data_IF_305078058709
#
_entry.id   IF_305078058709
#
_cell.length_a   1.000
_cell.length_b   1.000
_cell.length_c   1.000
_cell.angle_alpha   90.00
_cell.angle_beta   90.00
_cell.angle_gamma   90.00
#
_symmetry.space_group_name_H-M   'P 1'
#
loop_
_entity.id
_entity.type
_entity.pdbx_description
1 polymer ?
2 non-polymer ?
3 non-polymer ?
4 non-polymer ?
5 water ?
#
# COMPACT_ATOMS: atom_id res chain seq x y z
N UNK A 1 5.78 35.13 21.26
CA UNK A 1 6.63 34.31 20.45
C UNK A 1 5.97 32.92 20.39
N UNK A 2 4.91 32.60 21.15
CA UNK A 2 4.45 31.16 21.15
C UNK A 2 3.69 30.70 19.90
N UNK A 3 4.13 29.59 19.30
CA UNK A 3 3.67 29.14 17.99
C UNK A 3 2.17 28.94 17.90
N UNK A 4 1.55 29.45 16.84
CA UNK A 4 0.10 29.18 16.60
C UNK A 4 -0.11 27.68 16.36
N UNK A 5 -1.01 27.06 17.13
CA UNK A 5 -1.38 25.64 16.89
C UNK A 5 -2.57 25.49 15.92
N UNK A 6 -2.81 24.29 15.40
CA UNK A 6 -3.91 24.08 14.44
C UNK A 6 -4.63 22.79 14.74
N UNK A 7 -5.08 22.63 15.98
CA UNK A 7 -5.83 21.44 16.40
C UNK A 7 -7.04 21.18 15.46
N UNK A 8 -7.24 19.89 15.10
CA UNK A 8 -8.38 19.54 14.25
C UNK A 8 -9.70 19.54 15.06
N UNK A 9 -10.80 19.98 14.44
CA UNK A 9 -12.16 19.81 15.03
C UNK A 9 -12.49 18.31 15.21
N UNK A 10 -12.98 17.95 16.39
CA UNK A 10 -13.35 16.57 16.68
C UNK A 10 -14.71 16.49 17.38
N UNK A 11 -15.72 16.05 16.62
CA UNK A 11 -17.11 15.91 17.14
C UNK A 11 -17.53 14.49 17.51
N UNK A 12 -17.72 14.16 18.81
CA UNK A 12 -18.21 12.78 19.04
C UNK A 12 -19.61 12.53 18.43
N UNK A 13 -19.88 11.32 17.96
CA UNK A 13 -21.12 11.06 17.19
C UNK A 13 -22.14 10.36 18.09
N UNK A 14 -23.47 10.61 17.81
CA UNK A 14 -24.64 10.00 18.49
C UNK A 14 -24.42 8.52 18.83
N UNK A 15 -24.30 7.71 17.80
CA UNK A 15 -24.13 6.26 17.96
C UNK A 15 -23.18 5.78 16.91
N UNK A 16 -22.53 4.61 17.17
CA UNK A 16 -21.69 3.85 16.25
C UNK A 16 -22.22 3.94 14.83
N UNK A 17 -21.31 4.08 13.87
CA UNK A 17 -21.72 4.19 12.48
C UNK A 17 -20.98 3.14 11.62
N UNK A 18 -21.54 2.90 10.43
CA UNK A 18 -21.08 1.83 9.54
C UNK A 18 -20.27 2.44 8.40
N UNK A 19 -18.96 2.46 8.57
CA UNK A 19 -18.09 3.16 7.60
C UNK A 19 -18.17 2.52 6.22
N UNK A 20 -18.07 1.18 6.20
CA UNK A 20 -18.26 0.47 4.90
C UNK A 20 -19.53 0.96 4.18
N UNK A 21 -20.63 1.02 4.94
CA UNK A 21 -21.98 1.37 4.35
C UNK A 21 -21.89 2.77 3.86
N UNK A 22 -21.39 3.60 4.78
CA UNK A 22 -21.17 5.00 4.47
C UNK A 22 -20.36 5.18 3.18
N UNK A 23 -19.28 4.40 3.00
CA UNK A 23 -18.54 4.52 1.71
C UNK A 23 -19.35 4.04 0.54
N UNK A 24 -19.99 2.89 0.75
CA UNK A 24 -20.81 2.31 -0.33
C UNK A 24 -21.89 3.28 -0.76
N UNK A 25 -22.43 4.03 0.20
CA UNK A 25 -23.39 5.11 -0.03
C UNK A 25 -22.87 6.21 -0.94
N UNK A 26 -21.65 6.68 -0.70
CA UNK A 26 -21.15 7.83 -1.49
C UNK A 26 -19.63 7.68 -1.75
N UNK A 27 -19.28 6.87 -2.75
CA UNK A 27 -17.89 6.46 -2.86
C UNK A 27 -17.03 7.66 -3.18
N UNK A 28 -17.52 8.46 -4.13
CA UNK A 28 -16.97 9.75 -4.45
C UNK A 28 -16.61 10.63 -3.22
N UNK A 29 -17.35 10.52 -2.14
CA UNK A 29 -17.15 11.38 -1.00
C UNK A 29 -16.18 10.74 -0.03
N UNK A 30 -16.11 9.40 -0.08
CA UNK A 30 -15.33 8.67 0.86
C UNK A 30 -14.28 7.75 0.15
N UNK A 31 -13.19 8.33 -0.41
CA UNK A 31 -12.36 7.49 -1.29
C UNK A 31 -11.55 6.39 -0.58
N UNK A 32 -11.48 6.35 0.74
CA UNK A 32 -10.54 5.43 1.34
C UNK A 32 -10.93 5.04 2.71
N UNK A 33 -10.91 3.74 2.93
CA UNK A 33 -11.26 3.20 4.24
C UNK A 33 -10.11 2.36 4.68
N UNK A 34 -9.81 2.39 5.97
CA UNK A 34 -8.67 1.70 6.52
C UNK A 34 -9.03 1.18 7.85
N UNK A 35 -8.63 -0.06 8.10
CA UNK A 35 -8.85 -0.67 9.39
C UNK A 35 -7.54 -1.01 10.00
N UNK A 36 -7.52 -0.97 11.33
CA UNK A 36 -6.28 -1.06 12.12
C UNK A 36 -6.61 -1.77 13.41
N UNK A 37 -5.57 -2.30 14.05
CA UNK A 37 -5.64 -2.81 15.41
C UNK A 37 -4.59 -2.05 16.24
N UNK A 38 -5.05 -1.27 17.23
CA UNK A 38 -4.14 -0.57 18.15
C UNK A 38 -3.42 -1.54 19.10
N UNK A 39 -2.29 -1.11 19.68
CA UNK A 39 -1.55 -1.92 20.64
C UNK A 39 -2.08 -1.68 22.06
N UNK A 43 -5.45 -1.24 22.75
CA UNK A 43 -6.90 -1.17 22.50
C UNK A 43 -7.52 -2.42 21.83
N UNK A 44 -7.59 -2.40 20.50
CA UNK A 44 -8.22 -3.43 19.66
C UNK A 44 -8.51 -2.79 18.31
N UNK A 45 -9.62 -3.16 17.69
CA UNK A 45 -9.91 -2.71 16.33
C UNK A 45 -10.51 -1.30 16.20
N UNK A 46 -10.16 -0.64 15.08
CA UNK A 46 -10.85 0.57 14.62
C UNK A 46 -10.73 0.78 13.12
N UNK A 47 -11.43 1.79 12.66
CA UNK A 47 -11.46 2.08 11.26
C UNK A 47 -11.48 3.59 11.01
N UNK A 48 -11.20 3.96 9.79
CA UNK A 48 -11.08 5.33 9.48
C UNK A 48 -11.52 5.46 8.08
N UNK A 49 -12.33 6.47 7.80
CA UNK A 49 -12.79 6.74 6.47
C UNK A 49 -12.51 8.19 6.13
N UNK A 50 -11.78 8.38 5.05
CA UNK A 50 -11.35 9.70 4.66
C UNK A 50 -12.39 10.33 3.82
N UNK A 51 -12.57 11.62 4.07
CA UNK A 51 -13.53 12.40 3.37
C UNK A 51 -12.94 13.35 2.38
N UNK A 52 -13.22 13.12 1.11
CA UNK A 52 -12.75 13.95 0.04
C UNK A 52 -13.56 15.26 -0.13
N UNK A 53 -12.98 16.22 -0.83
CA UNK A 53 -13.45 17.60 -0.95
C UNK A 53 -13.41 17.94 -2.45
N UNK A 54 -12.69 17.10 -3.23
CA UNK A 54 -12.77 17.14 -4.69
C UNK A 54 -11.55 17.60 -5.45
N UNK A 55 -10.54 18.18 -4.77
CA UNK A 55 -9.27 18.43 -5.49
C UNK A 55 -8.33 17.23 -5.43
N UNK A 56 -7.38 17.16 -6.34
CA UNK A 56 -6.25 16.32 -6.08
C UNK A 56 -5.57 16.12 -7.38
N UNK A 57 -4.85 15.00 -7.51
CA UNK A 57 -3.95 14.81 -8.63
C UNK A 57 -4.03 13.40 -9.07
N UNK A 58 -3.66 13.15 -10.31
CA UNK A 58 -3.66 11.82 -10.76
C UNK A 58 -2.54 11.71 -11.71
N UNK A 59 -1.87 10.56 -11.68
CA UNK A 59 -0.95 10.25 -12.73
C UNK A 59 -1.71 9.44 -13.81
N UNK A 60 -1.85 10.01 -14.99
CA UNK A 60 -2.68 9.43 -16.06
C UNK A 60 -1.83 8.50 -16.91
N UNK A 61 -2.52 7.69 -17.69
CA UNK A 61 -1.90 6.67 -18.54
C UNK A 61 -1.00 7.23 -19.62
N UNK A 62 -1.17 8.50 -19.97
CA UNK A 62 -0.16 9.08 -20.86
C UNK A 62 1.14 9.55 -20.15
N UNK A 63 1.28 9.23 -18.87
CA UNK A 63 2.52 9.56 -18.15
C UNK A 63 2.56 11.01 -17.69
N UNK A 64 1.40 11.69 -17.61
CA UNK A 64 1.37 13.08 -17.14
C UNK A 64 0.44 13.20 -15.99
N UNK A 65 0.70 14.13 -15.10
CA UNK A 65 -0.13 14.35 -13.95
C UNK A 65 -1.16 15.38 -14.27
N UNK A 66 -2.37 15.24 -13.71
CA UNK A 66 -3.37 16.26 -13.98
C UNK A 66 -4.08 16.52 -12.71
N UNK A 67 -4.71 17.71 -12.58
CA UNK A 67 -5.54 17.94 -11.37
C UNK A 67 -7.03 17.85 -11.67
N UNK A 68 -7.84 18.20 -10.69
CA UNK A 68 -9.29 18.11 -10.81
C UNK A 68 -9.85 18.93 -11.98
N UNK A 69 -9.17 20.02 -12.35
CA UNK A 69 -9.52 20.85 -13.54
C UNK A 69 -8.82 20.35 -14.78
N UNK A 70 -8.43 19.08 -14.77
CA UNK A 70 -7.69 18.46 -15.87
C UNK A 70 -6.56 19.25 -16.46
N UNK A 71 -5.96 20.13 -15.68
CA UNK A 71 -4.70 20.77 -16.14
C UNK A 71 -3.46 19.92 -15.88
N UNK A 72 -2.61 19.80 -16.87
CA UNK A 72 -1.37 19.14 -16.73
C UNK A 72 -0.43 19.89 -15.74
N UNK A 73 -0.15 19.25 -14.61
CA UNK A 73 0.91 19.69 -13.73
C UNK A 73 2.21 19.06 -14.21
N UNK A 74 3.27 19.87 -14.37
CA UNK A 74 4.58 19.34 -14.80
C UNK A 74 5.30 18.40 -13.77
N UNK A 75 6.27 17.64 -14.26
CA UNK A 75 7.04 16.67 -13.47
C UNK A 75 6.34 15.32 -13.23
N UNK A 76 6.83 14.60 -12.24
CA UNK A 76 6.40 13.30 -11.90
C UNK A 76 5.25 13.46 -10.88
N UNK A 77 4.56 12.37 -10.60
CA UNK A 77 3.48 12.38 -9.59
C UNK A 77 4.03 12.83 -8.23
N UNK A 78 5.22 12.39 -7.88
CA UNK A 78 5.72 12.70 -6.53
C UNK A 78 6.15 14.24 -6.46
N UNK A 79 6.66 14.79 -7.54
CA UNK A 79 6.91 16.25 -7.58
C UNK A 79 5.61 16.98 -7.43
N UNK A 80 4.59 16.56 -8.19
CA UNK A 80 3.35 17.32 -8.10
C UNK A 80 2.80 17.16 -6.74
N UNK A 81 2.94 15.95 -6.18
CA UNK A 81 2.37 15.77 -4.86
C UNK A 81 3.11 16.70 -3.87
N UNK A 82 4.43 16.80 -4.05
CA UNK A 82 5.24 17.66 -3.13
C UNK A 82 4.80 19.12 -3.24
N UNK A 83 4.53 19.59 -4.45
CA UNK A 83 4.08 21.02 -4.64
C UNK A 83 2.77 21.23 -3.96
N UNK A 84 1.89 20.20 -3.99
CA UNK A 84 0.56 20.41 -3.39
C UNK A 84 0.68 20.39 -1.91
N UNK A 85 1.54 19.50 -1.43
CA UNK A 85 1.75 19.48 0.03
C UNK A 85 2.38 20.80 0.54
N UNK A 86 3.41 21.32 -0.13
CA UNK A 86 4.08 22.58 0.30
C UNK A 86 3.00 23.64 0.41
N UNK A 87 2.24 23.80 -0.67
CA UNK A 87 1.11 24.74 -0.75
C UNK A 87 0.18 24.72 0.41
N UNK A 88 0.01 23.62 1.09
CA UNK A 88 -0.87 23.65 2.26
C UNK A 88 -0.22 23.11 3.51
N UNK A 89 1.11 23.15 3.50
CA UNK A 89 1.90 22.56 4.55
C UNK A 89 1.57 23.13 5.89
N UNK A 90 1.50 22.30 6.92
CA UNK A 90 1.41 22.83 8.28
C UNK A 90 2.65 22.40 9.07
N UNK A 91 2.97 23.12 10.15
CA UNK A 91 4.04 22.76 11.05
C UNK A 91 3.51 21.77 12.02
N UNK A 92 4.37 20.90 12.49
CA UNK A 92 3.92 19.86 13.39
C UNK A 92 3.70 20.35 14.81
N UNK A 93 2.53 20.07 15.37
CA UNK A 93 2.17 20.50 16.71
C UNK A 93 2.59 19.51 17.77
N UNK A 94 3.18 18.39 17.39
CA UNK A 94 3.75 17.44 18.36
C UNK A 94 2.74 16.55 19.08
N UNK A 95 1.50 16.54 18.61
CA UNK A 95 0.55 15.62 19.22
C UNK A 95 0.03 14.57 18.24
N UNK A 96 0.05 13.31 18.66
CA UNK A 96 -0.56 12.28 17.83
C UNK A 96 -1.41 11.30 18.59
N UNK A 97 -2.51 11.74 19.17
CA UNK A 97 -3.51 10.76 19.63
C UNK A 97 -4.10 10.24 18.32
N UNK A 98 -4.53 11.20 17.51
CA UNK A 98 -5.24 11.00 16.27
C UNK A 98 -4.31 10.87 15.05
N UNK A 99 -4.31 9.69 14.40
CA UNK A 99 -3.32 9.41 13.38
C UNK A 99 -3.56 10.15 12.08
N UNK A 100 -4.80 10.43 11.75
CA UNK A 100 -5.02 11.25 10.56
C UNK A 100 -5.74 12.53 10.94
N UNK A 101 -5.35 13.64 10.33
CA UNK A 101 -5.80 14.95 10.77
C UNK A 101 -6.21 15.81 9.59
N UNK A 102 -6.11 15.22 8.41
CA UNK A 102 -6.52 15.88 7.19
C UNK A 102 -5.35 16.05 6.29
N UNK A 103 -5.54 15.79 5.02
CA UNK A 103 -4.55 16.13 4.05
C UNK A 103 -4.92 15.43 2.77
N UNK A 104 -4.33 14.25 2.50
CA UNK A 104 -4.60 13.54 1.27
C UNK A 104 -4.73 12.05 1.46
N UNK A 105 -5.61 11.42 0.66
CA UNK A 105 -5.69 9.93 0.55
C UNK A 105 -4.75 9.63 -0.57
N UNK A 106 -3.91 8.61 -0.45
CA UNK A 106 -3.00 8.35 -1.56
C UNK A 106 -3.21 6.89 -2.07
N UNK A 107 -2.99 6.64 -3.34
CA UNK A 107 -3.01 5.30 -3.84
C UNK A 107 -1.94 5.29 -4.85
N UNK A 108 -0.99 4.38 -4.69
CA UNK A 108 0.06 4.32 -5.72
C UNK A 108 0.22 2.90 -6.24
N UNK A 109 0.23 2.73 -7.56
CA UNK A 109 0.45 1.42 -8.14
C UNK A 109 1.94 1.24 -8.09
N UNK A 110 2.35 -0.02 -8.24
CA UNK A 110 3.70 -0.39 -8.31
C UNK A 110 4.45 0.37 -9.37
N UNK A 111 3.76 0.65 -10.45
CA UNK A 111 4.33 1.22 -11.63
C UNK A 111 4.82 2.74 -11.39
N UNK A 112 4.43 3.39 -10.29
CA UNK A 112 5.03 4.64 -9.85
C UNK A 112 6.56 4.51 -9.80
N UNK A 113 7.05 3.29 -9.61
CA UNK A 113 8.45 3.09 -9.40
C UNK A 113 9.29 3.51 -10.59
N UNK A 114 8.71 3.45 -11.79
CA UNK A 114 9.53 3.83 -12.96
C UNK A 114 9.72 5.35 -13.03
N UNK A 115 8.92 6.11 -12.29
CA UNK A 115 9.19 7.53 -12.14
C UNK A 115 10.34 7.75 -11.15
N UNK A 116 10.57 6.80 -10.25
CA UNK A 116 11.59 6.96 -9.18
C UNK A 116 12.91 6.44 -9.73
N UNK A 117 12.87 5.30 -10.42
CA UNK A 117 14.04 4.71 -11.06
C UNK A 117 13.80 4.61 -12.53
N UNK A 118 14.14 5.68 -13.27
CA UNK A 118 13.69 5.70 -14.66
C UNK A 118 14.48 4.71 -15.49
N UNK A 119 15.44 3.99 -14.91
CA UNK A 119 15.98 2.86 -15.66
C UNK A 119 14.88 1.78 -15.99
N UNK A 120 13.79 1.75 -15.25
CA UNK A 120 12.74 0.76 -15.45
C UNK A 120 11.74 1.26 -16.50
N UNK A 121 11.35 0.38 -17.45
CA UNK A 121 10.39 0.77 -18.49
C UNK A 121 9.09 1.21 -17.81
N UNK A 122 8.51 2.32 -18.25
CA UNK A 122 7.24 2.78 -17.70
C UNK A 122 6.08 2.01 -18.32
N UNK A 123 5.01 1.78 -17.56
CA UNK A 123 3.87 1.12 -18.09
C UNK A 123 2.63 1.78 -17.60
N UNK A 124 1.76 2.12 -18.55
CA UNK A 124 0.38 2.52 -18.29
C UNK A 124 -0.44 1.31 -17.83
N UNK A 125 -1.51 1.51 -17.04
CA UNK A 125 -2.53 0.52 -16.85
C UNK A 125 -3.21 0.13 -18.17
N UNK A 126 -3.46 -1.17 -18.30
CA UNK A 126 -4.27 -1.73 -19.39
C UNK A 126 -5.62 -1.08 -19.52
N UNK A 127 -6.38 -0.94 -18.43
CA UNK A 127 -7.66 -0.25 -18.48
C UNK A 127 -7.53 1.26 -18.70
N UNK A 128 -6.32 1.81 -18.83
CA UNK A 128 -6.16 3.27 -19.07
C UNK A 128 -6.62 4.18 -17.95
N UNK A 129 -6.90 3.64 -16.78
CA UNK A 129 -7.21 4.49 -15.62
C UNK A 129 -5.86 4.99 -14.93
N UNK A 130 -5.95 5.90 -13.96
CA UNK A 130 -4.73 6.55 -13.36
C UNK A 130 -3.85 5.52 -12.60
N UNK A 131 -2.56 5.44 -12.90
CA UNK A 131 -1.52 4.76 -12.07
C UNK A 131 -1.49 5.18 -10.61
N UNK A 132 -1.82 6.46 -10.32
CA UNK A 132 -1.71 6.97 -8.93
C UNK A 132 -2.62 8.15 -8.70
N UNK A 133 -3.03 8.32 -7.45
CA UNK A 133 -3.90 9.37 -7.12
C UNK A 133 -3.52 9.99 -5.81
N UNK A 134 -3.70 11.33 -5.66
CA UNK A 134 -3.65 11.96 -4.34
C UNK A 134 -4.96 12.78 -4.17
N UNK A 135 -5.74 12.53 -3.15
CA UNK A 135 -7.10 13.11 -3.14
C UNK A 135 -7.15 13.94 -1.93
N UNK A 136 -7.49 15.23 -2.09
CA UNK A 136 -7.55 16.12 -0.94
C UNK A 136 -8.66 15.71 -0.04
N UNK A 137 -8.34 15.39 1.22
CA UNK A 137 -9.26 14.95 2.24
C UNK A 137 -9.20 15.71 3.60
N UNK A 138 -10.09 16.72 3.80
CA UNK A 138 -9.92 17.61 4.96
C UNK A 138 -10.62 17.13 6.17
N UNK A 139 -11.17 15.92 6.09
CA UNK A 139 -11.89 15.39 7.21
C UNK A 139 -11.91 13.89 7.17
N UNK A 140 -12.29 13.27 8.27
CA UNK A 140 -12.37 11.87 8.33
C UNK A 140 -13.51 11.46 9.25
N UNK A 141 -13.99 10.22 9.06
CA UNK A 141 -14.86 9.62 10.08
C UNK A 141 -14.14 8.45 10.70
N UNK A 142 -14.16 8.35 12.02
CA UNK A 142 -13.46 7.29 12.77
C UNK A 142 -14.43 6.43 13.52
N UNK A 143 -14.05 5.18 13.77
CA UNK A 143 -14.90 4.28 14.53
C UNK A 143 -14.04 3.35 15.33
N UNK A 144 -13.96 3.64 16.62
CA UNK A 144 -13.42 2.72 17.59
C UNK A 144 -14.36 1.50 17.66
N UNK A 145 -13.80 0.31 17.45
CA UNK A 145 -14.60 -0.93 17.56
C UNK A 145 -14.71 -1.36 18.99
N UNK A 146 -13.60 -1.22 19.72
CA UNK A 146 -13.53 -1.53 21.16
C UNK A 146 -14.54 -0.78 22.03
N UNK A 147 -14.79 0.50 21.73
CA UNK A 147 -15.57 1.39 22.63
C UNK A 147 -16.86 1.90 22.04
N UNK A 148 -17.30 1.34 20.92
CA UNK A 148 -18.47 1.85 20.19
C UNK A 148 -18.41 3.28 19.61
N UNK A 149 -17.42 4.06 20.04
CA UNK A 149 -17.37 5.48 19.68
C UNK A 149 -17.14 5.72 18.18
N UNK A 150 -17.94 6.60 17.60
CA UNK A 150 -17.65 7.19 16.30
C UNK A 150 -17.33 8.70 16.43
N UNK A 151 -16.58 9.30 15.49
CA UNK A 151 -16.32 10.74 15.48
C UNK A 151 -16.24 11.26 14.08
N UNK A 152 -16.56 12.54 13.89
CA UNK A 152 -16.02 13.21 12.73
C UNK A 152 -14.80 14.06 13.17
N UNK A 153 -13.80 14.14 12.29
CA UNK A 153 -12.66 15.01 12.50
C UNK A 153 -12.48 15.76 11.24
N UNK A 154 -12.13 17.02 11.38
CA UNK A 154 -11.91 17.85 10.24
C UNK A 154 -10.81 18.85 10.62
N UNK A 155 -10.16 19.42 9.59
CA UNK A 155 -9.08 20.40 9.73
C UNK A 155 -9.78 21.66 10.34
N UNK A 156 -9.12 22.40 11.24
CA UNK A 156 -9.69 23.69 11.74
C UNK A 156 -10.08 24.52 10.53
N UNK A 157 -11.24 25.17 10.61
CA UNK A 157 -11.76 25.95 9.48
C UNK A 157 -12.73 25.21 8.56
N UNK A 158 -13.09 24.00 8.96
CA UNK A 158 -13.92 23.14 8.14
C UNK A 158 -15.23 22.84 8.84
N UNK A 159 -15.62 23.72 9.77
CA UNK A 159 -16.86 23.58 10.55
C UNK A 159 -18.09 23.17 9.75
N UNK A 160 -18.25 23.76 8.56
CA UNK A 160 -19.34 23.46 7.62
C UNK A 160 -19.29 22.00 7.22
N UNK A 161 -18.19 21.64 6.57
CA UNK A 161 -18.03 20.27 6.16
C UNK A 161 -18.20 19.36 7.34
N UNK A 162 -17.64 19.71 8.49
CA UNK A 162 -17.85 18.86 9.66
C UNK A 162 -19.33 18.74 9.98
N UNK A 163 -20.07 19.84 9.79
CA UNK A 163 -21.49 19.84 10.17
C UNK A 163 -22.27 18.86 9.28
N UNK A 164 -22.07 19.01 7.97
CA UNK A 164 -22.72 18.23 6.92
C UNK A 164 -22.48 16.72 7.02
N UNK A 165 -21.35 16.35 7.63
CA UNK A 165 -20.97 14.98 7.91
C UNK A 165 -21.63 14.51 9.17
N UNK A 166 -21.78 15.39 10.17
CA UNK A 166 -22.46 14.95 11.39
C UNK A 166 -23.92 14.75 11.02
N UNK A 167 -24.41 15.57 10.10
CA UNK A 167 -25.75 15.44 9.56
C UNK A 167 -25.93 14.05 8.96
N UNK A 168 -25.14 13.81 7.92
CA UNK A 168 -25.22 12.65 7.07
C UNK A 168 -24.41 11.48 7.64
N UNK A 169 -24.43 11.35 8.96
CA UNK A 169 -24.01 10.15 9.68
C UNK A 169 -25.10 10.11 10.67
N UNK A 170 -25.54 8.92 11.05
CA UNK A 170 -26.82 8.79 11.74
C UNK A 170 -27.92 9.43 10.84
N UNK A 171 -28.25 8.78 9.73
CA UNK A 171 -29.22 9.31 8.77
C UNK A 171 -29.94 8.17 8.07
N UNK A 172 -29.28 7.01 8.00
CA UNK A 172 -29.86 5.79 7.45
C UNK A 172 -29.05 4.58 7.94
N UNK A 173 -28.12 4.12 7.09
CA UNK A 173 -27.42 2.83 7.20
C UNK A 173 -28.19 1.79 6.38
N UNK A 174 -28.43 2.07 5.06
CA UNK A 174 -28.96 0.97 4.24
C UNK A 174 -28.37 -0.38 4.67
N UNK A 175 -27.04 -0.47 4.73
CA UNK A 175 -26.29 -1.61 5.31
C UNK A 175 -25.53 -2.40 4.22
N UNK A 176 -24.20 -2.29 4.26
CA UNK A 176 -23.32 -2.56 3.11
C UNK A 176 -22.90 -3.99 2.91
N UNK A 177 -22.44 -4.26 1.68
CA UNK A 177 -21.76 -5.49 1.32
C UNK A 177 -22.65 -6.71 1.31
N UNK A 178 -23.88 -6.54 0.83
CA UNK A 178 -24.77 -7.66 0.63
C UNK A 178 -24.99 -7.85 -0.87
N UNK A 179 -25.54 -9.01 -1.25
CA UNK A 179 -25.71 -9.35 -2.65
C UNK A 179 -24.41 -9.90 -3.28
N UNK A 180 -23.54 -10.46 -2.44
CA UNK A 180 -22.37 -11.17 -2.95
C UNK A 180 -22.72 -12.39 -3.77
N UNK A 181 -22.32 -12.42 -5.04
CA UNK A 181 -22.43 -13.61 -5.89
C UNK A 181 -21.05 -14.23 -6.17
N UNK A 182 -20.87 -15.57 -5.96
CA UNK A 182 -19.55 -16.17 -6.28
C UNK A 182 -19.24 -16.07 -7.73
N UNK A 183 -17.95 -16.23 -8.10
CA UNK A 183 -17.73 -16.00 -9.51
C UNK A 183 -18.20 -17.24 -10.34
N UNK A 184 -18.35 -17.02 -11.65
CA UNK A 184 -18.76 -18.08 -12.58
C UNK A 184 -17.62 -18.61 -13.45
N UNK A 185 -16.41 -18.06 -13.28
CA UNK A 185 -15.19 -18.53 -13.95
C UNK A 185 -13.98 -17.94 -13.22
N UNK A 186 -12.84 -18.61 -13.34
CA UNK A 186 -11.64 -18.31 -12.58
C UNK A 186 -10.53 -18.56 -13.58
N UNK A 187 -9.44 -17.82 -13.47
CA UNK A 187 -8.36 -17.93 -14.46
C UNK A 187 -6.99 -17.54 -13.85
N UNK A 188 -5.94 -17.64 -14.65
CA UNK A 188 -4.57 -17.41 -14.19
C UNK A 188 -3.60 -17.38 -15.36
N UNK A 189 -2.48 -16.66 -15.22
CA UNK A 189 -1.37 -16.75 -16.16
C UNK A 189 -1.00 -18.19 -16.35
N UNK A 190 -0.70 -18.56 -17.60
CA UNK A 190 -0.20 -19.88 -17.89
C UNK A 190 0.98 -20.17 -16.98
N UNK A 191 0.95 -21.33 -16.32
CA UNK A 191 1.94 -21.65 -15.29
C UNK A 191 3.37 -21.71 -15.82
N UNK A 192 3.52 -22.03 -17.10
CA UNK A 192 4.87 -22.09 -17.67
C UNK A 192 5.55 -20.74 -17.60
N UNK A 193 4.81 -19.64 -17.79
CA UNK A 193 5.37 -18.30 -17.68
C UNK A 193 6.12 -18.10 -16.33
N UNK A 194 5.55 -18.65 -15.26
CA UNK A 194 6.11 -18.48 -13.95
C UNK A 194 7.28 -19.38 -13.77
N UNK A 195 7.14 -20.66 -14.14
CA UNK A 195 8.21 -21.60 -13.80
C UNK A 195 9.44 -21.35 -14.67
N UNK A 196 9.23 -20.95 -15.91
CA UNK A 196 10.35 -20.49 -16.73
C UNK A 196 10.94 -19.17 -16.16
N UNK A 197 10.11 -18.30 -15.62
CA UNK A 197 10.60 -17.05 -14.96
C UNK A 197 11.50 -17.45 -13.78
N UNK A 198 11.08 -18.45 -13.02
CA UNK A 198 11.85 -18.85 -11.86
C UNK A 198 13.20 -19.39 -12.26
N UNK A 199 13.21 -20.20 -13.32
CA UNK A 199 14.48 -20.74 -13.81
C UNK A 199 15.46 -19.62 -14.28
N UNK A 200 14.92 -18.59 -14.90
CA UNK A 200 15.67 -17.45 -15.31
C UNK A 200 16.14 -16.66 -14.05
N UNK A 201 15.26 -16.48 -13.05
CA UNK A 201 15.71 -15.88 -11.77
C UNK A 201 16.89 -16.66 -11.18
N UNK A 202 16.84 -17.99 -11.20
CA UNK A 202 17.84 -18.82 -10.58
C UNK A 202 19.21 -18.61 -11.24
N UNK A 203 19.26 -18.36 -12.57
CA UNK A 203 20.51 -17.96 -13.28
C UNK A 203 21.12 -16.70 -12.68
N UNK A 204 20.30 -15.69 -12.44
CA UNK A 204 20.81 -14.49 -11.78
C UNK A 204 21.26 -14.74 -10.36
N UNK A 205 20.52 -15.59 -9.62
CA UNK A 205 20.91 -15.92 -8.26
C UNK A 205 22.21 -16.68 -8.25
N UNK A 206 22.39 -17.64 -9.17
CA UNK A 206 23.60 -18.46 -9.23
C UNK A 206 24.78 -17.54 -9.62
N UNK A 207 24.52 -16.55 -10.47
CA UNK A 207 25.55 -15.57 -10.81
C UNK A 207 25.98 -14.70 -9.59
N UNK A 208 25.12 -14.58 -8.58
CA UNK A 208 25.55 -13.89 -7.36
C UNK A 208 25.21 -12.39 -7.47
N UNK A 209 24.56 -11.98 -8.56
CA UNK A 209 24.18 -10.60 -8.72
C UNK A 209 22.96 -10.18 -7.89
N UNK A 210 22.08 -11.12 -7.47
CA UNK A 210 20.91 -10.79 -6.62
C UNK A 210 20.86 -11.93 -5.65
N UNK A 211 20.07 -11.78 -4.60
CA UNK A 211 20.05 -12.76 -3.51
C UNK A 211 18.61 -13.26 -3.28
N UNK A 212 17.61 -12.49 -3.74
CA UNK A 212 16.19 -12.87 -3.50
C UNK A 212 15.40 -12.04 -4.48
N UNK A 213 14.37 -12.65 -5.09
CA UNK A 213 13.46 -11.95 -6.03
C UNK A 213 12.04 -12.45 -5.83
N UNK A 214 11.11 -11.52 -5.65
CA UNK A 214 9.70 -11.82 -5.51
C UNK A 214 9.12 -11.90 -6.92
N UNK A 215 8.92 -13.13 -7.41
CA UNK A 215 8.28 -13.27 -8.72
C UNK A 215 6.77 -13.58 -8.56
N UNK A 216 5.92 -12.88 -9.29
CA UNK A 216 4.48 -13.02 -9.09
C UNK A 216 3.77 -13.42 -10.39
N UNK A 217 2.46 -13.72 -10.28
CA UNK A 217 1.60 -14.09 -11.44
C UNK A 217 0.16 -13.70 -11.12
N UNK A 218 -0.59 -13.42 -12.16
CA UNK A 218 -1.89 -12.86 -12.05
C UNK A 218 -3.00 -13.95 -12.05
N UNK A 219 -4.01 -13.74 -11.20
CA UNK A 219 -5.26 -14.52 -11.09
C UNK A 219 -6.43 -13.65 -11.40
N UNK A 220 -7.51 -14.26 -11.86
CA UNK A 220 -8.72 -13.48 -12.15
C UNK A 220 -10.01 -14.30 -11.88
N UNK A 221 -11.10 -13.60 -11.55
CA UNK A 221 -12.40 -14.20 -11.31
C UNK A 221 -13.41 -13.37 -12.06
N UNK A 222 -14.27 -14.06 -12.82
CA UNK A 222 -15.33 -13.40 -13.60
C UNK A 222 -16.67 -13.69 -12.99
N UNK A 223 -17.53 -12.67 -13.01
CA UNK A 223 -18.83 -12.75 -12.37
C UNK A 223 -19.91 -12.48 -13.41
N UNK A 224 -21.11 -12.92 -13.09
CA UNK A 224 -22.25 -12.75 -14.00
C UNK A 224 -22.71 -11.31 -13.99
N UNK A 225 -22.91 -10.77 -12.77
CA UNK A 225 -23.22 -9.33 -12.64
C UNK A 225 -21.97 -8.47 -12.12
N UNK A 226 -21.91 -7.15 -12.46
CA UNK A 226 -20.83 -6.24 -11.94
C UNK A 226 -20.50 -6.42 -10.44
N UNK A 227 -19.23 -6.39 -10.06
CA UNK A 227 -18.91 -6.71 -8.64
C UNK A 227 -19.04 -5.44 -7.78
N UNK A 228 -19.45 -5.60 -6.52
CA UNK A 228 -19.44 -4.47 -5.63
C UNK A 228 -18.17 -4.50 -4.73
N UNK A 229 -17.33 -3.46 -4.87
CA UNK A 229 -16.08 -3.37 -4.11
C UNK A 229 -16.28 -3.63 -2.62
N UNK A 230 -17.28 -3.00 -1.99
CA UNK A 230 -17.56 -3.21 -0.55
C UNK A 230 -18.10 -4.63 -0.20
N UNK A 231 -18.85 -5.22 -1.14
CA UNK A 231 -19.32 -6.62 -0.94
C UNK A 231 -18.11 -7.55 -0.99
N UNK A 232 -17.25 -7.31 -1.98
CA UNK A 232 -15.98 -8.09 -2.04
C UNK A 232 -15.19 -7.89 -0.77
N UNK A 233 -15.10 -6.63 -0.34
CA UNK A 233 -14.34 -6.29 0.88
C UNK A 233 -14.85 -7.09 2.06
N UNK A 234 -16.18 -7.04 2.21
CA UNK A 234 -16.84 -7.76 3.33
C UNK A 234 -16.54 -9.27 3.29
N UNK A 235 -16.65 -9.88 2.11
CA UNK A 235 -16.26 -11.33 1.92
C UNK A 235 -14.86 -11.63 2.40
N UNK A 236 -13.94 -10.75 2.04
CA UNK A 236 -12.54 -11.00 2.33
C UNK A 236 -12.27 -10.77 3.80
N UNK A 237 -12.91 -9.75 4.39
CA UNK A 237 -12.69 -9.49 5.83
C UNK A 237 -13.27 -10.60 6.73
N UNK A 238 -14.47 -11.07 6.38
CA UNK A 238 -15.09 -12.22 7.09
C UNK A 238 -14.18 -13.41 7.02
N UNK A 239 -13.77 -13.76 5.80
CA UNK A 239 -12.94 -14.93 5.60
C UNK A 239 -11.57 -14.78 6.27
N UNK A 240 -10.95 -13.61 6.18
CA UNK A 240 -9.70 -13.45 6.96
C UNK A 240 -9.65 -12.14 7.75
N UNK A 241 -10.03 -12.18 9.04
CA UNK A 241 -10.12 -10.98 9.86
C UNK A 241 -8.74 -10.44 10.27
N UNK A 242 -7.86 -10.19 9.30
CA UNK A 242 -6.53 -9.65 9.61
C UNK A 242 -6.55 -8.27 10.36
N UNK A 243 -5.50 -7.98 11.16
CA UNK A 243 -5.46 -6.78 12.01
C UNK A 243 -5.60 -5.48 11.23
N UNK A 244 -5.06 -5.46 10.00
CA UNK A 244 -5.09 -4.29 9.14
C UNK A 244 -5.71 -4.64 7.79
N UNK A 245 -6.37 -3.67 7.15
CA UNK A 245 -7.04 -3.85 5.84
C UNK A 245 -7.48 -2.49 5.31
N UNK A 246 -7.99 -2.45 4.09
CA UNK A 246 -8.69 -1.26 3.65
C UNK A 246 -9.26 -1.37 2.27
N UNK A 247 -9.83 -0.28 1.83
CA UNK A 247 -10.48 -0.25 0.54
C UNK A 247 -10.37 1.14 -0.02
N UNK A 248 -9.73 1.25 -1.15
CA UNK A 248 -9.61 2.53 -1.77
C UNK A 248 -10.46 2.52 -3.02
N UNK A 249 -11.18 3.60 -3.30
CA UNK A 249 -12.02 3.60 -4.45
C UNK A 249 -12.18 4.98 -5.04
N UNK A 250 -11.74 5.18 -6.27
CA UNK A 250 -12.02 6.46 -6.87
C UNK A 250 -11.46 6.40 -8.21
N UNK A 251 -12.00 7.21 -9.12
CA UNK A 251 -11.53 7.26 -10.48
C UNK A 251 -11.58 5.97 -11.25
N UNK A 252 -12.48 5.08 -10.83
CA UNK A 252 -12.53 3.78 -11.49
C UNK A 252 -11.49 2.79 -10.99
N UNK A 253 -10.68 3.16 -9.98
CA UNK A 253 -9.73 2.28 -9.36
C UNK A 253 -10.46 1.79 -8.16
N UNK A 254 -10.42 0.48 -7.90
CA UNK A 254 -11.13 -0.04 -6.74
C UNK A 254 -10.24 -1.11 -6.23
N UNK A 255 -9.73 -0.93 -5.02
CA UNK A 255 -8.52 -1.65 -4.63
C UNK A 255 -8.85 -2.12 -3.27
N UNK A 256 -8.85 -3.44 -3.09
CA UNK A 256 -9.32 -4.03 -1.82
C UNK A 256 -8.14 -4.73 -1.17
N UNK A 257 -7.82 -4.35 0.06
CA UNK A 257 -6.58 -4.82 0.60
C UNK A 257 -6.94 -5.69 1.75
N UNK A 258 -6.38 -6.89 1.83
CA UNK A 258 -6.88 -7.74 2.91
C UNK A 258 -5.80 -8.12 3.84
N UNK A 259 -4.57 -7.95 3.43
CA UNK A 259 -3.50 -8.37 4.31
C UNK A 259 -2.27 -7.40 4.18
N UNK A 260 -2.40 -6.12 4.55
CA UNK A 260 -1.25 -5.30 4.14
C UNK A 260 -0.06 -5.42 5.06
N UNK A 261 1.06 -4.88 4.63
CA UNK A 261 2.19 -4.65 5.54
C UNK A 261 2.50 -3.14 5.51
N UNK A 262 3.28 -2.67 6.47
CA UNK A 262 3.69 -1.28 6.48
C UNK A 262 4.75 -1.05 5.40
N UNK A 263 4.53 -0.05 4.57
CA UNK A 263 5.62 0.40 3.73
C UNK A 263 6.46 1.42 4.56
N UNK A 264 5.84 2.54 4.95
CA UNK A 264 6.54 3.60 5.77
C UNK A 264 5.52 4.33 6.60
N UNK A 265 5.95 4.66 7.80
CA UNK A 265 5.26 5.56 8.71
C UNK A 265 6.16 6.77 9.08
N UNK A 266 5.62 7.99 9.06
CA UNK A 266 6.38 9.12 9.53
C UNK A 266 5.53 9.87 10.60
N UNK A 267 6.07 10.02 11.81
CA UNK A 267 5.45 10.77 12.89
C UNK A 267 6.41 11.80 13.42
N UNK A 268 6.10 13.07 13.18
CA UNK A 268 6.98 14.19 13.63
C UNK A 268 8.39 13.92 13.21
N UNK A 269 8.58 13.66 11.91
CA UNK A 269 9.92 13.48 11.31
C UNK A 269 10.56 12.14 11.66
N UNK A 270 9.90 11.34 12.53
CA UNK A 270 10.45 10.01 12.79
C UNK A 270 9.92 8.99 11.80
N UNK A 271 10.79 8.51 10.93
CA UNK A 271 10.41 7.61 9.83
C UNK A 271 10.71 6.16 10.20
N UNK A 272 9.78 5.26 9.89
CA UNK A 272 9.84 3.84 10.33
C UNK A 272 9.25 2.96 9.18
N UNK A 273 9.85 1.79 9.00
CA UNK A 273 9.69 0.88 7.90
C UNK A 273 9.54 -0.57 8.47
N UNK A 274 9.79 -0.79 9.74
CA UNK A 274 9.67 -2.12 10.34
C UNK A 274 8.31 -2.74 10.07
N UNK A 275 8.26 -4.07 9.84
CA UNK A 275 6.95 -4.76 9.63
C UNK A 275 5.99 -4.53 10.79
N UNK A 276 4.71 -4.30 10.51
CA UNK A 276 3.72 -4.07 11.61
C UNK A 276 3.41 -5.35 12.34
N UNK A 277 3.32 -6.46 11.60
CA UNK A 277 3.51 -7.83 12.14
C UNK A 277 4.53 -7.88 13.32
N UNK A 278 5.75 -7.35 13.11
CA UNK A 278 6.84 -7.37 14.10
C UNK A 278 8.06 -8.19 13.67
N UNK A 279 7.91 -9.02 12.63
CA UNK A 279 8.89 -10.06 12.24
C UNK A 279 9.22 -10.03 10.73
N UNK A 280 10.46 -9.79 10.42
CA UNK A 280 10.92 -9.80 9.06
C UNK A 280 10.71 -11.20 8.40
N UNK A 281 10.53 -11.23 7.07
CA UNK A 281 10.31 -12.47 6.33
C UNK A 281 11.59 -13.35 6.14
N UNK A 282 11.41 -14.64 6.20
CA UNK A 282 12.45 -15.60 5.93
C UNK A 282 12.18 -16.36 4.67
N UNK A 283 13.18 -16.39 3.79
CA UNK A 283 12.99 -17.04 2.49
C UNK A 283 13.94 -18.22 2.38
N UNK A 284 13.40 -19.36 1.95
CA UNK A 284 14.21 -20.54 1.85
C UNK A 284 13.77 -21.27 0.58
N UNK A 285 14.63 -22.13 0.09
CA UNK A 285 14.29 -22.84 -1.13
C UNK A 285 14.00 -24.29 -0.80
N UNK A 286 14.31 -25.17 -1.73
CA UNK A 286 13.89 -26.60 -1.64
C UNK A 286 15.03 -27.57 -1.64
N UNK A 287 16.03 -27.35 -0.81
CA UNK A 287 17.28 -28.17 -0.85
C UNK A 287 17.17 -29.66 -0.39
N UNK A 301 26.42 -29.34 7.71
CA UNK A 301 25.34 -29.40 8.68
C UNK A 301 25.22 -28.08 9.50
N UNK A 302 26.35 -27.59 10.05
CA UNK A 302 26.43 -26.21 10.56
C UNK A 302 26.34 -25.12 9.47
N UNK A 303 25.19 -24.45 9.32
CA UNK A 303 25.10 -23.32 8.35
C UNK A 303 26.08 -22.14 8.58
N UNK A 304 26.48 -21.53 7.49
CA UNK A 304 27.22 -20.29 7.48
C UNK A 304 26.23 -19.17 7.68
N UNK A 305 26.68 -18.05 8.22
CA UNK A 305 25.83 -16.87 8.44
C UNK A 305 26.64 -15.70 7.99
N UNK A 306 26.20 -15.09 6.92
CA UNK A 306 26.86 -13.91 6.39
C UNK A 306 25.85 -12.78 6.41
N UNK A 307 26.31 -11.63 6.90
CA UNK A 307 25.52 -10.46 6.88
C UNK A 307 25.77 -9.75 5.55
N UNK A 308 24.73 -9.32 4.83
CA UNK A 308 24.88 -8.73 3.47
C UNK A 308 24.27 -7.35 3.59
N UNK A 309 25.00 -6.34 3.12
CA UNK A 309 24.44 -4.99 3.16
C UNK A 309 24.72 -4.39 1.82
N UNK A 310 23.66 -4.03 1.13
CA UNK A 310 23.76 -3.35 -0.18
C UNK A 310 24.18 -1.92 0.00
N UNK A 311 25.40 -1.60 -0.43
CA UNK A 311 26.02 -0.32 -0.10
C UNK A 311 25.52 0.82 -0.93
N UNK A 312 24.86 0.49 -2.02
CA UNK A 312 24.24 1.51 -2.86
C UNK A 312 22.72 1.59 -2.68
N UNK A 313 22.18 1.01 -1.63
CA UNK A 313 20.73 0.91 -1.52
C UNK A 313 20.21 2.35 -1.38
N UNK A 314 19.09 2.69 -1.99
CA UNK A 314 18.63 4.08 -1.85
C UNK A 314 17.43 4.07 -0.91
N UNK A 315 17.63 4.47 0.33
CA UNK A 315 16.66 4.14 1.34
C UNK A 315 16.57 5.25 2.41
N UNK A 316 15.99 4.98 3.57
CA UNK A 316 15.81 6.07 4.58
C UNK A 316 17.14 6.70 4.94
N UNK A 317 18.24 5.98 4.70
CA UNK A 317 19.56 6.40 5.18
C UNK A 317 19.94 7.68 4.40
N UNK A 318 19.50 7.83 3.17
CA UNK A 318 19.80 9.01 2.36
C UNK A 318 19.04 10.26 2.80
N UNK A 319 18.01 10.13 3.60
CA UNK A 319 17.20 11.29 3.94
C UNK A 319 17.08 11.59 5.41
N UNK A 320 17.82 10.84 6.23
CA UNK A 320 17.80 11.00 7.66
C UNK A 320 19.06 11.71 8.26
N UNK A 321 18.90 12.25 9.46
CA UNK A 321 20.01 12.92 10.13
C UNK A 321 21.00 11.84 10.62
N UNK A 322 22.30 12.05 10.37
CA UNK A 322 23.38 11.23 10.95
C UNK A 322 23.22 11.02 12.44
N UNK A 323 23.37 9.79 12.88
CA UNK A 323 23.24 9.49 14.30
C UNK A 323 21.84 9.07 14.66
N UNK A 324 20.88 9.18 13.72
CA UNK A 324 19.55 8.72 14.02
C UNK A 324 19.15 7.43 13.29
N UNK A 325 19.93 6.94 12.31
CA UNK A 325 19.43 5.82 11.59
C UNK A 325 19.60 4.49 12.31
N UNK A 326 18.54 3.70 12.37
CA UNK A 326 18.60 2.37 12.95
C UNK A 326 18.68 1.37 11.79
N UNK A 327 19.59 0.42 11.90
CA UNK A 327 19.78 -0.60 10.91
C UNK A 327 19.16 -1.90 11.48
N UNK A 328 18.55 -2.74 10.66
CA UNK A 328 18.11 -4.06 11.19
C UNK A 328 17.92 -5.05 10.05
N UNK A 329 17.60 -6.29 10.37
CA UNK A 329 17.43 -7.37 9.37
C UNK A 329 16.20 -7.16 8.49
N UNK A 330 16.40 -6.96 7.18
CA UNK A 330 15.27 -6.77 6.26
C UNK A 330 14.60 -8.12 5.95
N UNK A 331 15.43 -9.14 5.75
CA UNK A 331 14.94 -10.47 5.46
C UNK A 331 16.14 -11.39 5.58
N UNK A 332 15.85 -12.66 5.54
CA UNK A 332 16.85 -13.68 5.53
C UNK A 332 16.71 -14.54 4.26
N UNK A 333 17.80 -15.02 3.70
CA UNK A 333 17.70 -16.00 2.68
C UNK A 333 18.51 -17.19 3.11
N UNK A 334 17.89 -18.35 3.02
CA UNK A 334 18.47 -19.59 3.51
C UNK A 334 18.46 -20.62 2.40
N UNK A 335 19.64 -20.98 1.92
CA UNK A 335 19.76 -21.94 0.82
C UNK A 335 20.99 -22.72 1.06
N UNK A 336 20.92 -23.96 0.59
CA UNK A 336 22.05 -24.85 0.71
C UNK A 336 22.62 -24.82 2.11
N UNK A 337 23.89 -24.48 2.27
CA UNK A 337 24.47 -24.52 3.62
C UNK A 337 24.67 -23.08 4.21
N UNK A 338 23.77 -22.12 3.93
CA UNK A 338 24.05 -20.76 4.46
C UNK A 338 22.80 -20.08 4.77
N UNK A 339 22.93 -19.08 5.62
CA UNK A 339 21.85 -18.18 5.85
C UNK A 339 22.47 -16.76 5.65
N UNK A 340 21.90 -15.98 4.73
CA UNK A 340 22.27 -14.60 4.54
C UNK A 340 21.29 -13.73 5.22
N UNK A 341 21.84 -12.82 6.03
CA UNK A 341 21.07 -11.93 6.86
C UNK A 341 21.17 -10.65 6.13
N UNK A 342 20.09 -10.24 5.53
CA UNK A 342 20.10 -9.04 4.71
C UNK A 342 19.70 -7.85 5.56
N UNK A 343 20.62 -6.89 5.72
CA UNK A 343 20.41 -5.85 6.72
C UNK A 343 20.22 -4.52 6.00
N UNK A 344 19.31 -3.65 6.49
CA UNK A 344 19.18 -2.38 5.84
C UNK A 344 18.79 -1.32 6.85
N UNK A 345 18.73 -0.04 6.45
CA UNK A 345 18.22 1.01 7.31
C UNK A 345 16.74 0.92 7.43
N UNK A 346 16.24 0.82 8.65
CA UNK A 346 14.86 0.65 8.88
C UNK A 346 14.15 1.83 9.52
N UNK A 347 14.86 2.69 10.25
CA UNK A 347 14.16 3.89 10.78
C UNK A 347 15.17 5.02 10.93
N UNK A 348 14.69 6.24 11.10
CA UNK A 348 15.58 7.38 11.29
C UNK A 348 14.77 8.62 11.49
N UNK A 349 15.47 9.72 11.83
CA UNK A 349 14.86 11.04 11.86
C UNK A 349 15.13 11.79 10.57
N UNK A 350 14.08 12.24 9.90
CA UNK A 350 14.23 12.95 8.66
C UNK A 350 14.97 14.31 8.84
N UNK A 351 15.83 14.68 7.91
CA UNK A 351 16.19 16.05 7.72
C UNK A 351 14.94 16.93 7.58
N UNK A 352 15.02 18.15 8.11
CA UNK A 352 13.73 18.83 8.37
C UNK A 352 12.99 19.29 7.13
N UNK A 353 13.63 19.42 5.99
CA UNK A 353 12.86 19.78 4.81
C UNK A 353 12.63 18.55 3.87
N UNK A 354 12.88 17.34 4.34
CA UNK A 354 12.50 16.16 3.49
C UNK A 354 11.00 16.18 3.14
N UNK A 355 10.66 16.06 1.89
CA UNK A 355 9.24 16.10 1.51
C UNK A 355 8.61 14.70 1.50
N UNK A 356 7.24 14.61 1.52
CA UNK A 356 6.61 13.29 1.43
C UNK A 356 7.04 12.54 0.19
N UNK A 357 7.24 13.23 -0.94
CA UNK A 357 7.63 12.49 -2.14
C UNK A 357 8.99 11.87 -2.01
N UNK A 358 9.82 12.50 -1.18
CA UNK A 358 11.19 12.00 -1.00
C UNK A 358 11.16 10.85 -0.05
N UNK A 359 10.33 10.90 0.96
CA UNK A 359 10.15 9.66 1.69
C UNK A 359 9.60 8.45 0.91
N UNK A 360 8.66 8.72 0.01
CA UNK A 360 8.13 7.68 -0.84
C UNK A 360 9.24 7.18 -1.72
N UNK A 361 9.99 8.09 -2.36
CA UNK A 361 11.08 7.73 -3.26
C UNK A 361 12.13 6.88 -2.54
N UNK A 362 12.32 7.11 -1.24
CA UNK A 362 13.36 6.44 -0.49
C UNK A 362 12.92 5.02 -0.14
N UNK A 363 11.61 4.81 -0.12
CA UNK A 363 11.12 3.57 0.44
C UNK A 363 10.31 2.64 -0.50
N UNK A 364 9.91 3.12 -1.67
CA UNK A 364 8.85 2.49 -2.45
C UNK A 364 9.47 1.98 -3.69
N UNK A 365 9.20 0.71 -4.06
CA UNK A 365 8.34 -0.32 -3.42
C UNK A 365 9.13 -1.01 -2.32
N UNK A 366 8.50 -1.73 -1.41
CA UNK A 366 9.30 -2.35 -0.30
C UNK A 366 10.31 -3.35 -0.83
N UNK A 367 11.34 -3.60 -0.03
CA UNK A 367 12.47 -4.44 -0.40
C UNK A 367 12.10 -5.94 -0.36
N UNK A 368 11.16 -6.31 0.48
CA UNK A 368 10.92 -7.77 0.62
C UNK A 368 9.98 -8.32 -0.50
N UNK A 369 9.26 -7.45 -1.21
CA UNK A 369 8.39 -7.94 -2.30
C UNK A 369 8.90 -7.52 -3.69
N UNK A 370 10.19 -7.16 -3.78
CA UNK A 370 10.86 -6.91 -5.03
C UNK A 370 12.10 -7.76 -5.04
N UNK A 371 13.14 -7.33 -4.32
CA UNK A 371 14.25 -8.17 -4.03
C UNK A 371 15.43 -7.37 -3.50
N UNK A 372 16.58 -8.03 -3.44
CA UNK A 372 17.78 -7.36 -3.04
C UNK A 372 18.90 -7.85 -3.96
N UNK A 373 19.65 -6.94 -4.56
CA UNK A 373 19.48 -5.47 -4.49
C UNK A 373 18.27 -5.05 -5.27
N UNK A 374 17.64 -4.01 -4.75
CA UNK A 374 16.30 -3.65 -5.18
C UNK A 374 16.12 -3.33 -6.65
N UNK A 375 16.93 -2.41 -7.15
CA UNK A 375 16.70 -1.92 -8.49
C UNK A 375 16.96 -3.03 -9.51
N UNK A 376 18.02 -3.80 -9.34
CA UNK A 376 18.31 -4.87 -10.30
C UNK A 376 17.15 -5.90 -10.25
N UNK A 377 16.56 -6.10 -9.07
CA UNK A 377 15.50 -7.11 -8.94
C UNK A 377 14.30 -6.56 -9.67
N UNK A 378 14.02 -5.24 -9.57
CA UNK A 378 12.91 -4.65 -10.29
C UNK A 378 13.02 -4.76 -11.79
N UNK A 379 14.26 -4.75 -12.31
CA UNK A 379 14.45 -4.91 -13.73
C UNK A 379 14.23 -6.36 -14.13
N UNK A 380 14.68 -7.30 -13.31
CA UNK A 380 14.38 -8.68 -13.59
C UNK A 380 12.85 -8.92 -13.50
N UNK A 381 12.18 -8.40 -12.47
CA UNK A 381 10.73 -8.59 -12.33
C UNK A 381 10.04 -8.08 -13.61
N UNK A 382 10.44 -6.89 -14.04
CA UNK A 382 9.82 -6.26 -15.19
C UNK A 382 9.95 -7.09 -16.49
N UNK A 383 11.14 -7.60 -16.73
CA UNK A 383 11.40 -8.40 -17.90
C UNK A 383 10.60 -9.73 -17.80
N UNK A 384 10.45 -10.31 -16.61
CA UNK A 384 9.85 -11.63 -16.53
C UNK A 384 8.38 -11.64 -16.36
N UNK A 385 7.79 -10.63 -15.70
CA UNK A 385 6.35 -10.63 -15.52
C UNK A 385 5.59 -10.03 -16.73
N UNK A 386 6.25 -9.12 -17.44
CA UNK A 386 5.78 -8.54 -18.69
C UNK A 386 4.59 -7.63 -18.67
N UNK A 387 3.94 -7.43 -17.54
CA UNK A 387 2.71 -6.66 -17.55
C UNK A 387 2.82 -5.86 -16.26
N UNK A 388 2.06 -4.76 -16.12
CA UNK A 388 2.09 -3.99 -14.88
C UNK A 388 1.64 -4.81 -13.65
N UNK A 389 2.08 -4.49 -12.44
CA UNK A 389 1.64 -5.18 -11.24
C UNK A 389 0.39 -4.51 -10.78
N UNK A 390 0.14 -3.28 -11.20
CA UNK A 390 -1.02 -2.56 -10.68
C UNK A 390 -0.91 -2.32 -9.19
N UNK A 391 -1.98 -2.57 -8.47
CA UNK A 391 -2.00 -2.38 -7.05
C UNK A 391 -1.14 -3.37 -6.30
N UNK A 392 -0.87 -4.52 -6.89
CA UNK A 392 -0.10 -5.51 -6.18
C UNK A 392 1.34 -4.92 -5.88
N UNK A 393 1.74 -4.90 -4.60
CA UNK A 393 3.05 -4.35 -4.10
C UNK A 393 3.18 -2.84 -4.40
N UNK A 394 2.04 -2.16 -4.64
CA UNK A 394 1.85 -0.68 -4.56
C UNK A 394 1.56 -0.25 -3.14
N UNK A 395 1.02 0.94 -2.95
CA UNK A 395 0.72 1.32 -1.59
C UNK A 395 -0.44 2.23 -1.57
N UNK A 396 -1.10 2.28 -0.42
CA UNK A 396 -2.05 3.32 -0.22
C UNK A 396 -2.03 3.72 1.23
N UNK A 397 -2.68 4.84 1.54
CA UNK A 397 -2.85 5.28 2.93
C UNK A 397 -2.99 6.81 2.84
N UNK A 398 -2.34 7.55 3.74
CA UNK A 398 -2.59 9.02 3.81
C UNK A 398 -1.38 9.84 4.17
N UNK A 399 -1.47 11.15 3.89
CA UNK A 399 -0.49 12.12 4.23
C UNK A 399 -1.20 13.30 4.96
N UNK A 400 -0.75 13.61 6.16
CA UNK A 400 -1.21 14.83 6.85
C UNK A 400 -0.53 16.08 6.33
N UNK A 401 -1.19 17.21 6.54
CA UNK A 401 -0.66 18.53 6.12
C UNK A 401 0.67 18.83 6.82
N UNK A 402 0.89 18.25 7.98
CA UNK A 402 2.12 18.47 8.69
C UNK A 402 3.23 17.53 8.25
N UNK A 403 2.95 16.65 7.27
CA UNK A 403 3.96 15.76 6.71
C UNK A 403 3.93 14.33 7.28
N UNK A 404 3.27 14.11 8.42
CA UNK A 404 3.04 12.76 8.89
C UNK A 404 2.36 11.91 7.82
N UNK A 405 2.77 10.66 7.74
CA UNK A 405 2.21 9.82 6.70
C UNK A 405 2.15 8.36 7.15
N UNK A 406 1.29 7.59 6.51
CA UNK A 406 1.16 6.16 6.82
C UNK A 406 0.80 5.51 5.49
N UNK A 407 1.68 4.65 4.99
CA UNK A 407 1.50 4.00 3.74
C UNK A 407 1.70 2.52 3.99
N UNK A 408 0.87 1.69 3.37
CA UNK A 408 0.94 0.25 3.50
C UNK A 408 1.34 -0.32 2.19
N UNK A 409 2.11 -1.42 2.22
CA UNK A 409 2.38 -2.20 1.02
C UNK A 409 1.14 -3.09 0.79
N UNK A 410 0.69 -3.19 -0.46
CA UNK A 410 -0.53 -3.94 -0.82
C UNK A 410 -0.09 -5.32 -1.28
N UNK A 411 -0.35 -6.32 -0.46
CA UNK A 411 0.16 -7.66 -0.75
C UNK A 411 -1.00 -8.67 -1.04
N UNK A 412 -2.00 -8.75 -0.17
CA UNK A 412 -3.15 -9.63 -0.48
C UNK A 412 -4.31 -8.71 -0.92
N UNK A 413 -4.25 -8.34 -2.18
CA UNK A 413 -5.02 -7.22 -2.61
C UNK A 413 -5.61 -7.42 -3.98
N UNK A 414 -6.90 -7.10 -4.10
CA UNK A 414 -7.56 -7.39 -5.38
C UNK A 414 -8.03 -6.11 -5.96
N UNK A 415 -8.06 -6.06 -7.29
CA UNK A 415 -8.71 -4.93 -7.96
C UNK A 415 -10.03 -5.38 -8.65
N UNK A 416 -11.07 -4.55 -8.52
CA UNK A 416 -12.35 -4.72 -9.19
C UNK A 416 -12.47 -3.83 -10.39
N UNK A 417 -12.80 -4.44 -11.51
CA UNK A 417 -13.14 -3.73 -12.76
C UNK A 417 -14.44 -4.38 -13.40
N UNK A 418 -15.60 -3.75 -13.21
CA UNK A 418 -16.89 -4.26 -13.77
C UNK A 418 -17.19 -5.69 -13.29
N UNK A 419 -17.02 -6.68 -14.16
CA UNK A 419 -17.41 -8.08 -13.78
C UNK A 419 -16.22 -8.88 -13.32
N UNK A 420 -15.07 -8.23 -13.26
CA UNK A 420 -13.81 -8.92 -12.99
C UNK A 420 -13.08 -8.55 -11.69
N UNK A 421 -12.68 -9.55 -10.91
CA UNK A 421 -11.76 -9.33 -9.79
C UNK A 421 -10.40 -9.91 -10.19
N UNK A 422 -9.34 -9.12 -10.07
CA UNK A 422 -7.97 -9.68 -10.21
C UNK A 422 -7.03 -9.36 -9.02
N UNK A 423 -5.98 -10.18 -8.94
CA UNK A 423 -5.06 -10.20 -7.86
C UNK A 423 -3.82 -10.98 -8.29
N UNK A 424 -2.70 -10.74 -7.62
CA UNK A 424 -1.46 -11.41 -7.98
C UNK A 424 -1.03 -12.09 -6.74
N UNK A 425 -0.30 -13.19 -6.89
CA UNK A 425 0.43 -13.65 -5.75
C UNK A 425 1.86 -13.96 -6.22
N UNK A 426 2.82 -14.10 -5.27
CA UNK A 426 4.21 -14.23 -5.64
C UNK A 426 4.94 -15.11 -4.68
N UNK A 427 6.16 -15.45 -5.02
CA UNK A 427 7.00 -16.31 -4.14
C UNK A 427 8.38 -15.69 -4.18
N UNK A 428 9.07 -15.69 -3.05
CA UNK A 428 10.40 -15.12 -2.95
C UNK A 428 11.40 -16.14 -3.43
N UNK A 429 11.95 -15.97 -4.64
CA UNK A 429 12.85 -17.00 -5.15
C UNK A 429 14.26 -16.80 -4.62
N UNK A 430 14.94 -17.88 -4.24
CA UNK A 430 16.29 -17.85 -3.73
C UNK A 430 17.03 -18.96 -4.45
N UNK A 431 18.33 -19.02 -4.23
CA UNK A 431 19.21 -19.74 -5.10
C UNK A 431 18.87 -21.22 -5.18
N UNK A 432 18.36 -21.82 -4.10
CA UNK A 432 18.01 -23.26 -4.16
C UNK A 432 16.51 -23.51 -4.30
N UNK A 433 15.77 -22.51 -4.76
CA UNK A 433 14.37 -22.61 -5.02
C UNK A 433 14.06 -23.69 -6.07
N UNK A 434 12.94 -24.38 -5.88
CA UNK A 434 12.48 -25.33 -6.90
C UNK A 434 11.31 -24.73 -7.65
N UNK A 435 11.44 -24.56 -8.98
CA UNK A 435 10.37 -23.91 -9.69
C UNK A 435 8.95 -24.41 -9.46
N UNK A 436 8.73 -25.75 -9.43
CA UNK A 436 7.32 -26.24 -9.31
C UNK A 436 6.83 -26.02 -7.90
N UNK A 437 7.71 -26.10 -6.93
CA UNK A 437 7.32 -25.73 -5.56
C UNK A 437 6.97 -24.24 -5.41
N UNK A 438 7.69 -23.37 -6.13
CA UNK A 438 7.40 -21.92 -5.99
C UNK A 438 6.02 -21.76 -6.63
N UNK A 439 5.77 -22.48 -7.72
CA UNK A 439 4.45 -22.38 -8.39
C UNK A 439 3.35 -22.79 -7.40
N UNK A 440 3.61 -23.86 -6.65
CA UNK A 440 2.62 -24.31 -5.65
C UNK A 440 2.39 -23.25 -4.60
N UNK A 441 3.46 -22.53 -4.24
CA UNK A 441 3.31 -21.55 -3.19
C UNK A 441 2.46 -20.44 -3.78
N UNK A 442 2.64 -20.06 -5.03
CA UNK A 442 1.72 -19.02 -5.49
C UNK A 442 0.25 -19.46 -5.44
N UNK A 443 0.02 -20.75 -5.65
CA UNK A 443 -1.39 -21.25 -5.68
C UNK A 443 -1.85 -21.36 -4.30
N UNK A 444 -0.96 -21.76 -3.40
CA UNK A 444 -1.39 -21.82 -2.00
C UNK A 444 -1.83 -20.44 -1.49
N UNK A 445 -1.20 -19.38 -2.01
CA UNK A 445 -1.54 -18.02 -1.58
C UNK A 445 -2.81 -17.58 -2.24
N UNK A 446 -3.06 -18.04 -3.45
CA UNK A 446 -4.32 -17.68 -4.08
C UNK A 446 -5.56 -18.43 -3.49
N UNK A 447 -5.33 -19.63 -2.98
CA UNK A 447 -6.41 -20.51 -2.49
C UNK A 447 -7.27 -19.78 -1.48
N UNK A 448 -6.62 -19.19 -0.48
CA UNK A 448 -7.30 -18.42 0.56
C UNK A 448 -8.24 -17.40 -0.02
N UNK A 449 -7.78 -16.64 -1.00
CA UNK A 449 -8.63 -15.64 -1.63
C UNK A 449 -9.77 -16.24 -2.47
N UNK A 450 -9.45 -17.25 -3.27
CA UNK A 450 -10.44 -17.94 -4.08
C UNK A 450 -11.50 -18.57 -3.17
N UNK A 451 -11.11 -19.19 -2.05
CA UNK A 451 -12.07 -19.74 -1.07
C UNK A 451 -13.10 -18.68 -0.79
N UNK A 452 -12.64 -17.56 -0.26
CA UNK A 452 -13.53 -16.48 0.16
C UNK A 452 -14.38 -15.94 -0.98
N UNK A 453 -13.96 -16.10 -2.22
CA UNK A 453 -14.80 -15.61 -3.27
C UNK A 453 -16.06 -16.52 -3.45
N UNK A 454 -16.09 -17.69 -2.80
CA UNK A 454 -17.11 -18.73 -2.95
C UNK A 454 -18.45 -18.44 -2.31
#
# INVERSE_FOLDING_TARGET
>A
GSHGTHAPLIHPLPHPIDLLALQQHDPARFPLLMESTASGTAQGRWSLLLVAQGDGLRLDADGQVRDQHDLVQPGTFLQALDRAWQHERLSHDGSHSLPFRGGWALMLDYEVASQIEPVLPARARGDGRPTALALRCPAAVLHDHHNEASFVIAEAGEQALLDALVALASAALPEAGQGWQPPQAVGEDAPQRFTDGVRRVIEYLRAGDVFQVNLSRRWNAQFAAPVSPQALYAQLRRANPAPFAGLFSAHGRHVVSSSPERLVSVHAGHAQTRPIAGTRPRFEGDDDAARIQELVGHPKERAEHVMLIDLERNDLGRICLPGTVVVDELMTVESYAHVHHIVSNVSGHLRPEVTPGEVIAATFPGGTITGCPKVRCMQIISELEQVPRGAYTGAFGWLNRDGDLDLNILIRTAEVDGHEVSFRTGAGIVVDSDPDKELDETRAKARGLLRALGQQG
#
